data_IF_659713046892
#
_entry.id   IF_659713046892
#
_cell.length_a   1.000
_cell.length_b   1.000
_cell.length_c   1.000
_cell.angle_alpha   90.00
_cell.angle_beta   90.00
_cell.angle_gamma   90.00
#
_symmetry.space_group_name_H-M   'P 1'
#
loop_
_entity.id
_entity.type
_entity.pdbx_description
1 polymer ?
#
# COMPACT_ATOMS: atom_id res chain seq x y z
N UNK A 1 3.09 -6.58 -38.43
CA UNK A 1 1.93 -5.50 -37.93
C UNK A 1 2.92 -6.17 -36.33
N UNK A 2 3.24 -4.68 -35.85
CA UNK A 2 3.89 -5.04 -34.97
C UNK A 2 2.94 -5.20 -33.46
N UNK A 3 3.47 -6.59 -32.37
CA UNK A 3 2.87 -6.67 -31.64
C UNK A 3 2.94 -5.69 -30.82
N UNK A 4 1.36 -4.74 -30.33
CA UNK A 4 1.55 -3.65 -29.38
C UNK A 4 2.03 -4.61 -28.01
N UNK A 5 3.30 -4.57 -27.74
CA UNK A 5 3.69 -4.80 -26.29
C UNK A 5 2.68 -4.72 -25.09
N UNK A 6 1.96 -5.55 -24.55
CA UNK A 6 1.10 -5.00 -23.36
C UNK A 6 1.95 -4.02 -22.52
N UNK A 7 1.77 -3.29 -22.18
CA UNK A 7 2.06 -2.52 -21.34
C UNK A 7 2.00 -2.74 -19.55
N UNK A 8 2.55 -3.19 -18.64
CA UNK A 8 2.58 -3.75 -17.48
C UNK A 8 1.76 -3.27 -16.84
N UNK A 9 1.16 -3.52 -15.98
CA UNK A 9 0.20 -2.79 -14.65
C UNK A 9 0.79 -1.59 -14.10
N UNK A 10 1.83 -1.84 -13.59
CA UNK A 10 3.00 -0.93 -12.76
C UNK A 10 3.24 0.88 -13.99
N UNK A 11 3.32 0.11 -15.25
CA UNK A 11 4.16 1.27 -16.41
C UNK A 11 2.39 2.09 -16.66
N UNK A 12 1.22 1.38 -16.95
CA UNK A 12 -0.16 1.81 -16.74
C UNK A 12 -0.72 2.86 -15.69
N UNK A 13 -0.46 2.68 -14.70
CA UNK A 13 -0.71 3.21 -13.57
C UNK A 13 0.20 4.30 -13.11
N UNK A 14 1.49 4.15 -13.58
CA UNK A 14 2.42 5.24 -13.88
C UNK A 14 2.17 6.29 -14.71
N UNK A 15 1.64 5.99 -16.19
CA UNK A 15 0.89 6.68 -16.84
C UNK A 15 -0.35 7.68 -16.44
N UNK A 16 -1.02 7.05 -15.53
CA UNK A 16 -2.08 7.78 -14.88
C UNK A 16 -2.20 8.58 -13.66
N UNK A 17 -0.68 8.01 -12.89
CA UNK A 17 -0.21 9.21 -12.01
C UNK A 17 0.19 10.17 -12.70
N UNK A 18 1.21 10.22 -13.79
CA UNK A 18 1.89 11.38 -14.02
C UNK A 18 0.55 12.33 -14.68
N UNK A 19 -0.82 11.82 -15.12
CA UNK A 19 -1.49 12.95 -15.30
C UNK A 19 -1.91 14.09 -14.87
N UNK A 20 -1.48 13.58 -13.22
CA UNK A 20 -1.54 14.65 -12.05
C UNK A 20 -0.10 15.31 -11.66
N UNK A 21 0.91 15.44 -12.69
CA UNK A 21 1.80 16.54 -12.84
C UNK A 21 1.23 17.42 -13.66
N UNK A 22 1.53 18.90 -13.47
CA UNK A 22 1.87 19.65 -13.98
C UNK A 22 1.39 20.82 -12.88
N UNK A 23 0.37 20.74 -11.47
CA UNK A 23 0.24 21.48 -10.52
C UNK A 23 0.66 21.35 -9.30
N UNK A 24 0.89 19.63 -9.21
CA UNK A 24 1.08 19.09 -7.67
C UNK A 24 2.46 18.46 -7.95
N UNK A 25 3.69 18.77 -6.77
CA UNK A 25 4.53 17.95 -6.77
C UNK A 25 5.05 16.92 -6.96
N UNK A 26 6.13 16.05 -7.59
CA UNK A 26 6.32 14.60 -6.98
C UNK A 26 6.03 14.34 -5.58
N UNK A 27 6.35 14.82 -4.86
CA UNK A 27 6.61 14.80 -3.25
C UNK A 27 5.00 14.67 -2.56
N UNK A 28 4.08 15.70 -3.24
CA UNK A 28 2.70 15.35 -2.80
C UNK A 28 1.95 14.05 -3.76
N UNK A 29 1.80 13.88 -4.89
CA UNK A 29 1.09 13.54 -5.77
C UNK A 29 1.60 11.97 -5.14
N UNK A 30 2.86 11.56 -5.16
CA UNK A 30 3.02 10.12 -4.28
C UNK A 30 2.08 9.60 -3.35
N UNK A 31 1.95 10.32 -2.59
CA UNK A 31 0.80 9.83 -1.40
C UNK A 31 -0.51 9.59 -1.85
N UNK A 32 -0.80 10.31 -2.91
CA UNK A 32 -2.25 10.46 -3.51
C UNK A 32 -2.24 9.14 -4.00
N UNK A 33 -1.40 8.66 -4.96
CA UNK A 33 -1.60 7.29 -5.66
C UNK A 33 -1.07 6.29 -4.68
N UNK A 34 -0.29 6.09 -3.92
CA UNK A 34 0.09 5.30 -2.82
C UNK A 34 -1.48 4.93 -1.97
N UNK A 35 -1.58 6.07 -1.68
CA UNK A 35 -2.70 5.57 -0.37
C UNK A 35 -4.09 5.19 -1.41
N UNK A 36 -4.23 5.67 -2.69
CA UNK A 36 -5.38 4.56 -3.55
C UNK A 36 -5.02 3.41 -3.52
N UNK A 37 -4.08 3.14 -3.56
CA UNK A 37 -3.58 1.62 -4.52
C UNK A 37 -3.60 0.94 -3.00
N UNK A 38 -3.43 1.34 -1.97
CA UNK A 38 -3.52 0.89 -0.52
C UNK A 38 -5.01 0.99 -0.59
N UNK A 39 -5.67 1.49 -0.77
CA UNK A 39 -7.49 1.78 -0.42
C UNK A 39 -8.13 0.36 -1.27
N UNK A 40 -7.41 0.29 -2.45
CA UNK A 40 -7.97 -0.78 -3.37
C UNK A 40 -7.52 -2.00 -2.86
N UNK A 41 -6.44 -2.25 -2.71
CA UNK A 41 -5.63 -3.27 -1.87
C UNK A 41 -6.62 -3.99 -0.69
N UNK A 42 -6.81 -2.82 0.10
CA UNK A 42 -7.25 -3.58 1.58
C UNK A 42 -8.93 -3.67 1.09
N UNK A 43 -9.46 -3.19 0.58
CA UNK A 43 -10.44 -3.26 0.40
C UNK A 43 -10.96 -4.25 -0.45
N UNK A 44 -10.20 -4.64 -1.87
CA UNK A 44 -10.24 -6.27 -2.52
C UNK A 44 -9.99 -7.53 -1.46
N UNK A 45 -8.78 -7.04 -0.31
CA UNK A 45 -8.88 -8.20 0.94
C UNK A 45 -10.01 -8.62 1.67
N UNK A 46 -10.40 -7.52 1.81
CA UNK A 46 -11.59 -7.19 3.02
C UNK A 46 -12.86 -8.15 2.36
N UNK A 47 -13.23 -7.92 1.22
CA UNK A 47 -14.19 -8.22 -0.51
C UNK A 47 -14.12 -9.76 -0.08
N UNK A 48 -12.75 -10.34 -0.27
CA UNK A 48 -12.58 -11.68 -0.63
C UNK A 48 -12.81 -12.51 0.88
N UNK A 49 -12.40 -11.75 2.26
CA UNK A 49 -12.66 -12.47 3.71
C UNK A 49 -14.08 -12.76 3.47
N UNK A 50 -14.61 -11.53 3.44
CA UNK A 50 -16.25 -11.34 3.47
C UNK A 50 -16.99 -12.64 2.15
N UNK A 51 -16.60 -12.86 1.30
CA UNK A 51 -17.18 -13.35 0.91
C UNK A 51 -16.52 -15.50 1.24
N UNK A 52 -15.75 -15.51 1.81
CA UNK A 52 -15.42 -16.58 2.64
C UNK A 52 -16.13 -16.99 3.81
N UNK A 53 -16.59 -15.81 4.44
CA UNK A 53 -17.20 -15.43 5.58
C UNK A 53 -18.79 -16.20 4.86
N UNK A 54 -19.04 -15.41 3.83
CA UNK A 54 -20.53 -15.51 3.31
C UNK A 54 -20.65 -17.17 3.24
N UNK A 55 -19.68 -17.52 2.13
CA UNK A 55 -19.83 -19.09 2.04
C UNK A 55 -19.45 -20.06 3.33
N UNK A 56 -19.05 -19.92 4.22
CA UNK A 56 -18.87 -20.62 5.62
C UNK A 56 -20.19 -20.38 6.46
N UNK A 57 -21.44 -19.95 5.92
CA UNK A 57 -22.59 -19.91 6.41
C UNK A 57 -22.51 -18.97 7.60
N UNK A 58 -21.22 -18.15 7.65
CA UNK A 58 -20.80 -17.21 8.88
C UNK A 58 -21.48 -15.48 8.84
N UNK A 59 -22.78 -15.39 8.08
CA UNK A 59 -22.96 -14.00 8.05
C UNK A 59 -23.44 -13.10 8.82
N UNK A 60 -23.52 -13.77 10.58
CA UNK A 60 -23.69 -12.52 11.78
C UNK A 60 -22.11 -12.48 12.17
N UNK A 61 -21.41 -12.37 11.82
CA UNK A 61 -19.90 -12.13 12.11
C UNK A 61 -19.56 -11.02 11.19
N UNK A 62 -20.27 -10.66 9.66
CA UNK A 62 -19.56 -10.09 8.77
C UNK A 62 -19.55 -8.69 9.42
N UNK A 63 -19.78 -8.11 10.04
CA UNK A 63 -19.49 -6.99 10.44
C UNK A 63 -18.41 -6.77 11.75
N UNK A 64 -18.19 -8.71 12.36
CA UNK A 64 -16.88 -8.37 13.54
C UNK A 64 -15.70 -8.12 13.29
N UNK A 65 -15.18 -7.38 13.91
CA UNK A 65 -13.45 -7.27 13.04
C UNK A 65 -12.71 -7.89 13.40
N UNK A 66 -12.92 -8.76 14.81
CA UNK A 66 -11.90 -9.96 14.52
C UNK A 66 -12.10 -10.71 13.50
N UNK A 67 -12.59 -11.15 13.52
CA UNK A 67 -13.27 -12.34 12.34
C UNK A 67 -12.24 -11.73 11.12
N UNK A 68 -11.46 -10.59 10.67
CA UNK A 68 -11.23 -9.90 9.92
C UNK A 68 -9.29 -10.42 10.52
N UNK A 69 -9.00 -9.63 11.55
CA UNK A 69 -7.95 -9.45 12.37
C UNK A 69 -7.44 -10.15 12.40
N UNK A 70 -8.15 -11.87 12.97
CA UNK A 70 -7.53 -13.15 12.69
C UNK A 70 -6.96 -13.48 11.60
N UNK A 71 -7.07 -13.03 10.90
CA UNK A 71 -7.03 -13.34 8.88
C UNK A 71 -5.64 -12.60 8.84
N UNK A 72 -5.38 -11.65 9.32
CA UNK A 72 -4.77 -10.23 8.98
C UNK A 72 -4.72 -9.26 7.49
N UNK A 73 -6.66 -9.29 8.18
CA UNK A 73 -7.29 -8.57 6.89
C UNK A 73 -7.85 -7.10 7.69
N UNK A 74 -7.56 -6.16 6.89
CA UNK A 74 -7.95 -4.78 7.43
C UNK A 74 -9.75 -5.33 7.47
N UNK A 75 -10.26 -4.46 8.18
CA UNK A 75 -11.99 -4.36 8.69
C UNK A 75 -12.36 -2.86 7.74
N UNK A 76 -13.03 -2.61 7.13
CA UNK A 76 -13.70 -1.94 6.39
C UNK A 76 -15.02 -1.65 6.75
N UNK A 77 -15.51 -0.79 6.72
CA UNK A 77 -17.24 -0.12 7.19
C UNK A 77 -17.79 -0.03 5.16
N UNK A 78 -18.64 0.11 5.40
CA UNK A 78 -19.46 0.38 4.03
C UNK A 78 -19.06 1.43 3.25
N UNK A 79 -18.74 2.87 3.85
CA UNK A 79 -18.26 3.32 3.41
C UNK A 79 -16.69 4.08 2.94
N UNK A 80 -16.12 2.92 3.35
CA UNK A 80 -14.32 2.71 2.95
C UNK A 80 -14.25 1.74 2.16
N UNK A 81 -15.16 1.15 1.70
CA UNK A 81 -14.96 0.03 0.88
C UNK A 81 -14.78 1.08 -1.07
N UNK A 82 -13.72 0.11 -1.48
CA UNK A 82 -13.51 1.03 -2.74
C UNK A 82 -14.79 0.58 -3.55
N UNK A 83 -15.76 -0.40 -3.70
CA UNK A 83 -16.78 -0.24 -4.28
C UNK A 83 -17.77 1.19 -3.62
N UNK A 84 -17.51 1.90 -2.87
CA UNK A 84 -18.71 2.63 -2.29
C UNK A 84 -17.91 4.26 -2.86
N UNK A 85 -16.24 4.30 -2.84
CA UNK A 85 -15.34 5.12 -3.58
C UNK A 85 -15.77 5.43 -5.32
N UNK A 86 -15.61 4.03 -5.69
CA UNK A 86 -15.91 4.34 -7.42
C UNK A 86 -17.43 4.55 -7.57
N UNK A 87 -18.30 4.18 -6.88
CA UNK A 87 -20.06 4.53 -7.27
C UNK A 87 -20.33 5.81 -7.12
N UNK A 88 -19.22 6.90 -5.64
CA UNK A 88 -19.56 8.21 -5.90
C UNK A 88 -18.24 8.86 -6.68
N UNK A 89 -17.23 8.51 -7.49
CA UNK A 89 -15.68 8.86 -8.34
C UNK A 89 -16.25 10.25 -8.83
N UNK A 90 -17.41 10.45 -9.27
CA UNK A 90 -17.73 11.58 -9.94
C UNK A 90 -18.35 12.61 -9.30
N UNK A 91 -18.51 12.75 -7.79
CA UNK A 91 -18.82 13.88 -7.18
C UNK A 91 -17.99 14.55 -6.58
N UNK A 92 -18.38 15.79 -6.56
CA UNK A 92 -17.49 17.23 -6.29
C UNK A 92 -16.70 16.68 -4.82
N UNK A 93 -17.10 16.17 -3.93
CA UNK A 93 -16.90 15.76 -2.66
C UNK A 93 -15.75 14.57 -2.64
N UNK A 94 -15.52 13.95 -3.57
CA UNK A 94 -14.59 12.87 -3.75
C UNK A 94 -13.43 12.78 -2.77
N UNK A 95 -12.82 13.72 -3.03
CA UNK A 95 -11.47 14.14 -2.33
C UNK A 95 -12.06 13.75 -0.89
N UNK A 96 -12.78 14.29 -0.17
CA UNK A 96 -13.51 13.83 1.35
C UNK A 96 -13.93 13.08 1.45
N UNK A 97 -14.53 12.21 0.21
CA UNK A 97 -15.18 10.52 0.62
C UNK A 97 -13.54 9.96 1.15
N UNK A 98 -12.79 10.14 -0.06
CA UNK A 98 -11.28 9.27 0.15
C UNK A 98 -10.73 9.64 1.56
N UNK A 99 -10.59 10.53 2.36
CA UNK A 99 -10.27 11.16 3.18
C UNK A 99 -10.85 10.66 3.87
N UNK A 100 -12.20 10.44 4.53
CA UNK A 100 -12.99 9.67 5.87
C UNK A 100 -13.23 8.32 5.33
N UNK A 101 -12.29 7.75 3.97
CA UNK A 101 -12.70 6.56 4.01
C UNK A 101 -11.18 6.26 4.38
N UNK A 102 -10.03 6.66 4.33
CA UNK A 102 -8.57 6.45 4.99
C UNK A 102 -8.79 6.36 6.94
N UNK A 103 -9.47 7.59 6.89
CA UNK A 103 -9.42 7.78 8.34
C UNK A 103 -10.50 6.54 9.43
N UNK A 104 -11.66 6.23 8.50
CA UNK A 104 -12.40 4.95 9.27
C UNK A 104 -11.49 3.42 9.13
N UNK A 105 -10.69 3.94 7.87
CA UNK A 105 -10.13 2.42 8.13
C UNK A 105 -8.51 2.35 9.23
N UNK A 106 -8.28 3.44 9.09
CA UNK A 106 -7.39 3.65 10.63
C UNK A 106 -8.18 3.48 11.81
N UNK A 107 -9.24 3.96 11.97
CA UNK A 107 -9.76 4.46 13.25
C UNK A 107 -10.13 2.75 13.76
N UNK A 108 -10.73 1.76 12.73
CA UNK A 108 -11.46 0.41 12.84
C UNK A 108 -10.14 -0.55 13.10
N UNK A 109 -8.86 -0.40 12.74
CA UNK A 109 -7.68 -0.90 12.71
C UNK A 109 -6.80 -0.50 13.25
N UNK A 110 -6.39 -0.85 14.74
CA UNK A 110 -5.59 -0.01 15.50
C UNK A 110 -3.90 -0.32 15.30
N UNK A 111 -3.31 -1.20 14.31
CA UNK A 111 -2.28 -1.72 13.62
C UNK A 111 -2.10 -0.45 13.13
N UNK A 112 -2.85 0.10 12.09
CA UNK A 112 -2.77 0.75 11.14
C UNK A 112 -2.67 2.54 11.74
N UNK A 113 -2.43 3.08 13.33
CA UNK A 113 -2.59 4.05 13.78
C UNK A 113 -1.31 4.60 13.42
N UNK A 114 -1.22 5.89 12.82
CA UNK A 114 -0.72 7.29 12.21
C UNK A 114 -0.14 6.69 10.47
N UNK A 115 -0.68 5.48 10.38
CA UNK A 115 -0.27 5.16 8.84
C UNK A 115 -0.54 5.81 7.83
N UNK A 116 -1.83 6.04 7.54
CA UNK A 116 -2.61 6.34 6.25
C UNK A 116 -2.00 8.01 6.26
N UNK A 117 -2.78 8.32 4.96
CA UNK A 117 -2.72 10.23 5.14
C UNK A 117 -4.01 10.83 5.61
N UNK A 118 -3.61 12.03 6.77
CA UNK A 118 -4.66 12.25 7.29
C UNK A 118 -5.23 13.64 6.75
N UNK A 119 -6.44 13.48 6.19
CA UNK A 119 -6.80 14.59 5.56
C UNK A 119 -5.76 15.40 4.23
N UNK A 120 -5.60 14.48 3.52
CA UNK A 120 -4.28 14.67 2.51
C UNK A 120 -5.02 15.14 0.97
N UNK A 121 -6.24 14.25 0.67
CA UNK A 121 -6.71 14.62 -0.57
C UNK A 121 -7.60 15.79 -0.24
N UNK A 122 -8.49 16.15 0.36
CA UNK A 122 -9.28 17.39 0.23
C UNK A 122 -8.17 18.38 0.44
N UNK A 123 -7.29 18.78 0.96
CA UNK A 123 -5.90 19.77 1.50
C UNK A 123 -5.45 20.25 -0.09
N UNK A 124 -4.86 19.43 -0.90
CA UNK A 124 -4.12 19.28 -2.20
C UNK A 124 -5.63 19.72 -3.45
N UNK A 125 -4.83 20.62 -3.71
CA UNK A 125 -5.52 21.10 -5.13
C UNK A 125 -5.62 20.30 -6.49
N UNK A 126 -6.28 18.92 -6.57
CA UNK A 126 -6.49 17.98 -7.10
C UNK A 126 -7.62 18.08 -8.34
N UNK A 127 -7.49 18.21 -9.59
CA UNK A 127 -8.52 18.44 -10.42
C UNK A 127 -8.75 17.29 -10.44
N UNK A 128 -10.22 17.38 -10.11
CA UNK A 128 -11.76 16.64 -9.97
C UNK A 128 -11.35 15.38 -11.01
N UNK A 129 -11.53 16.08 -12.15
CA UNK A 129 -11.33 15.04 -13.65
C UNK A 129 -10.07 13.79 -13.68
N UNK A 130 -9.20 14.77 -13.16
CA UNK A 130 -7.83 13.83 -13.11
C UNK A 130 -7.40 12.79 -12.24
N UNK A 131 -8.88 12.86 -10.91
CA UNK A 131 -8.66 12.19 -9.57
C UNK A 131 -9.55 10.68 -9.64
N UNK A 132 -10.59 11.36 -10.96
CA UNK A 132 -11.75 10.08 -11.04
C UNK A 132 -11.26 9.43 -12.33
N UNK A 133 -10.38 10.06 -13.40
CA UNK A 133 -9.73 9.45 -14.20
C UNK A 133 -8.15 7.77 -13.75
N UNK A 134 -7.79 8.94 -12.49
CA UNK A 134 -6.92 7.69 -11.85
C UNK A 134 -7.84 6.89 -11.06
N UNK A 135 -8.61 7.03 -10.45
CA UNK A 135 -9.47 6.12 -9.81
C UNK A 135 -10.21 5.08 -10.51
N UNK A 136 -10.58 5.55 -12.18
CA UNK A 136 -10.70 4.25 -13.07
C UNK A 136 -10.08 3.66 -13.64
N UNK A 137 -8.46 4.00 -13.59
CA UNK A 137 -7.60 3.20 -13.89
C UNK A 137 -6.99 2.16 -12.99
N UNK A 138 -6.63 2.65 -11.96
CA UNK A 138 -7.12 1.46 -10.36
C UNK A 138 -8.01 0.37 -10.11
N UNK A 139 -9.17 1.11 -10.61
CA UNK A 139 -10.49 -0.02 -10.81
C UNK A 139 -10.17 -1.41 -11.32
N UNK A 140 -9.44 -0.77 -12.73
CA UNK A 140 -9.10 -2.15 -13.51
C UNK A 140 -7.85 -3.03 -13.44
N UNK A 141 -7.63 -2.64 -11.71
CA UNK A 141 -6.65 -3.37 -11.12
C UNK A 141 -6.91 -4.69 -10.64
N UNK A 142 -6.94 -5.70 -11.42
CA UNK A 142 -6.69 -7.41 -10.63
C UNK A 142 -6.04 -6.96 -9.32
N UNK A 143 -6.36 -6.94 -8.16
CA UNK A 143 -5.23 -7.08 -7.26
C UNK A 143 -5.19 -8.45 -6.37
N UNK A 144 -6.28 -9.18 -6.84
CA UNK A 144 -6.19 -10.52 -6.37
C UNK A 144 -5.74 -11.53 -7.12
N UNK A 145 -5.70 -11.54 -8.71
CA UNK A 145 -5.64 -12.42 -9.67
C UNK A 145 -4.72 -13.10 -9.71
N UNK A 146 -3.59 -13.04 -8.70
CA UNK A 146 -2.15 -13.84 -9.01
C UNK A 146 -1.45 -14.01 -7.42
N UNK A 147 -2.07 -14.58 -6.11
CA UNK A 147 -1.93 -14.96 -5.01
C UNK A 147 -0.25 -15.23 -4.70
N UNK A 148 0.02 -15.67 -6.04
CA UNK A 148 1.77 -15.91 -5.70
C UNK A 148 2.57 -15.24 -6.16
N UNK A 149 2.20 -14.23 -6.60
CA UNK A 149 2.82 -12.81 -7.38
C UNK A 149 2.31 -11.87 -6.17
N UNK A 150 3.21 -10.86 -5.92
CA UNK A 150 2.94 -9.73 -4.79
C UNK A 150 2.75 -8.85 -5.77
N UNK A 151 1.62 -8.82 -6.45
CA UNK A 151 1.16 -7.63 -7.41
C UNK A 151 0.99 -6.30 -6.55
N UNK A 152 0.88 -6.15 -5.45
CA UNK A 152 0.44 -4.97 -4.83
C UNK A 152 1.61 -4.44 -4.48
N UNK A 153 2.30 -4.74 -3.43
CA UNK A 153 3.64 -4.91 -3.06
C UNK A 153 4.56 -4.36 -4.43
N UNK A 154 5.26 -5.19 -5.50
CA UNK A 154 5.29 -4.78 -6.84
C UNK A 154 5.37 -3.50 -7.42
N UNK A 155 4.34 -3.25 -7.46
CA UNK A 155 3.25 -1.76 -8.10
C UNK A 155 3.56 -0.81 -7.02
N UNK A 156 3.79 -1.23 -5.69
CA UNK A 156 4.14 -0.21 -4.33
C UNK A 156 5.96 0.43 -4.46
N UNK A 157 6.46 -0.89 -4.67
CA UNK A 157 7.81 -1.01 -4.86
C UNK A 157 8.36 -0.02 -6.09
N UNK A 158 7.69 -0.25 -7.80
CA UNK A 158 7.95 0.43 -8.28
C UNK A 158 7.71 2.12 -8.47
N UNK A 159 6.57 2.47 -7.86
CA UNK A 159 6.27 3.45 -7.86
C UNK A 159 7.26 4.56 -6.63
N UNK A 160 7.28 3.97 -5.66
CA UNK A 160 8.68 4.14 -4.46
C UNK A 160 9.96 4.37 -5.12
N UNK A 161 10.44 3.28 -6.28
CA UNK A 161 11.29 3.66 -7.09
C UNK A 161 11.03 5.11 -8.12
N UNK A 162 10.09 4.98 -8.81
CA UNK A 162 9.73 6.36 -9.63
C UNK A 162 9.76 7.73 -9.06
N UNK A 163 9.01 7.59 -7.86
CA UNK A 163 9.53 9.20 -7.11
C UNK A 163 10.78 9.11 -6.95
N UNK A 164 11.55 8.48 -6.24
CA UNK A 164 12.67 8.76 -5.82
C UNK A 164 13.45 9.38 -6.83
N UNK A 165 13.39 8.39 -7.73
CA UNK A 165 13.84 9.38 -9.34
C UNK A 165 13.47 10.66 -9.16
N UNK A 166 12.29 10.67 -9.30
CA UNK A 166 11.44 12.28 -10.40
C UNK A 166 11.79 12.92 -8.22
N UNK A 167 12.13 12.53 -7.67
CA UNK A 167 12.36 13.90 -6.34
C UNK A 167 14.05 14.41 -6.84
N UNK A 168 14.72 13.58 -7.33
CA UNK A 168 16.07 13.60 -7.46
C UNK A 168 16.92 14.23 -6.30
N UNK A 169 18.50 13.96 -6.59
CA UNK A 169 19.40 13.97 -5.21
C UNK A 169 18.98 14.35 -4.32
N UNK A 170 19.49 13.24 -2.97
CA UNK A 170 18.79 14.05 -1.86
C UNK A 170 17.47 14.45 -1.13
N UNK A 171 16.13 13.82 -2.44
CA UNK A 171 15.21 13.62 -2.00
C UNK A 171 14.38 11.95 -2.32
N UNK A 172 15.20 11.47 -2.71
CA UNK A 172 14.61 10.09 -2.86
C UNK A 172 15.38 9.10 -1.49
N UNK A 173 15.99 9.53 -0.48
CA UNK A 173 16.24 8.73 0.55
C UNK A 173 15.44 8.02 0.97
N UNK A 174 14.01 7.72 1.11
CA UNK A 174 13.24 6.95 1.51
C UNK A 174 13.47 5.71 0.94
N UNK A 175 14.39 5.50 -0.59
CA UNK A 175 14.01 4.40 -1.09
C UNK A 175 15.06 3.84 -1.62
N UNK A 176 15.59 2.60 -1.29
CA UNK A 176 16.84 1.38 -1.24
C UNK A 176 16.81 0.78 -2.73
N UNK A 177 17.95 0.97 -3.19
CA UNK A 177 17.44 -0.41 -4.56
C UNK A 177 17.34 -1.61 -4.24
N UNK A 178 16.33 -2.40 -4.62
CA UNK A 178 15.93 -3.92 -4.29
C UNK A 178 17.13 -4.91 -4.70
N UNK A 179 17.94 -4.42 -5.95
CA UNK A 179 19.47 -5.18 -5.63
C UNK A 179 20.21 -4.95 -4.15
N UNK A 180 20.33 -3.95 -3.83
CA UNK A 180 21.08 -3.45 -2.52
C UNK A 180 20.66 -3.92 -1.42
N UNK A 181 19.14 -3.88 -1.43
CA UNK A 181 18.64 -4.63 -0.07
C UNK A 181 19.13 -6.32 0.25
N UNK A 182 18.62 -6.60 -1.05
CA UNK A 182 18.59 -8.03 -1.45
C UNK A 182 20.03 -8.60 -0.87
N UNK A 183 21.27 -8.22 -1.80
CA UNK A 183 22.58 -8.14 -1.02
C UNK A 183 22.38 -8.47 0.36
N UNK A 184 22.38 -7.01 0.82
CA UNK A 184 22.05 -7.03 2.32
C UNK A 184 21.98 -8.50 3.30
N UNK A 185 20.67 -8.89 2.58
CA UNK A 185 19.76 -9.92 3.23
C UNK A 185 20.49 -11.17 3.07
N UNK A 186 20.80 -11.31 2.33
CA UNK A 186 21.69 -12.66 1.80
C UNK A 186 23.27 -12.92 2.50
N UNK A 187 23.83 -11.46 2.93
CA UNK A 187 24.74 -11.17 3.69
C UNK A 187 24.67 -11.42 5.24
N UNK A 188 23.49 -11.02 5.55
CA UNK A 188 22.61 -10.79 7.30
C UNK A 188 22.25 -12.62 7.58
N UNK A 189 21.84 -12.87 6.71
CA UNK A 189 20.75 -14.19 6.79
C UNK A 189 20.09 -14.11 8.21
N UNK A 190 18.85 -13.22 8.05
CA UNK A 190 18.10 -13.29 9.10
C UNK A 190 17.46 -14.20 9.27
N UNK A 191 17.88 -14.98 9.79
CA UNK A 191 16.59 -16.47 9.94
C UNK A 191 15.89 -16.53 11.19
N UNK A 192 16.32 -15.52 12.70
CA UNK A 192 15.94 -15.51 13.66
C UNK A 192 16.13 -14.64 14.52
N UNK A 193 15.21 -14.22 15.39
CA UNK A 193 15.70 -12.78 16.51
C UNK A 193 15.03 -11.82 16.04
N UNK A 194 15.84 -10.27 16.18
CA UNK A 194 15.55 -9.01 15.80
C UNK A 194 16.26 -8.52 14.77
N UNK A 195 15.26 -8.33 14.49
CA UNK A 195 15.67 -7.29 12.97
C UNK A 195 15.90 -5.80 13.72
N UNK A 196 16.54 -4.67 13.46
CA UNK A 196 16.65 -3.20 13.92
C UNK A 196 17.11 -3.11 12.87
N UNK A 197 16.55 -1.92 12.10
CA UNK A 197 17.13 -0.42 11.38
C UNK A 197 17.04 0.62 11.49
N UNK A 198 17.24 1.57 12.24
CA UNK A 198 17.65 3.10 12.52
C UNK A 198 17.23 3.89 11.90
N UNK A 199 17.31 3.53 10.53
CA UNK A 199 16.62 4.75 9.17
C UNK A 199 16.12 3.59 8.39
N UNK A 200 15.05 3.17 8.85
CA UNK A 200 13.85 2.52 7.86
C UNK A 200 13.37 2.94 6.59
N UNK A 201 13.75 4.31 6.49
CA UNK A 201 12.94 4.40 5.11
C UNK A 201 12.02 3.99 4.84
N UNK A 202 11.27 3.39 3.73
CA UNK A 202 10.40 2.74 3.60
C UNK A 202 9.69 1.40 3.74
N UNK A 203 10.66 1.15 4.95
CA UNK A 203 10.88 -0.54 5.18
C UNK A 203 11.22 -1.50 3.93
N UNK A 204 12.07 -1.16 3.13
CA UNK A 204 12.49 -1.67 2.42
C UNK A 204 13.18 -2.84 2.58
N UNK A 205 14.03 -3.07 3.71
CA UNK A 205 15.41 -3.91 4.30
C UNK A 205 14.24 -5.07 5.00
N UNK A 206 13.57 -4.37 5.46
CA UNK A 206 12.08 -5.55 6.70
C UNK A 206 11.88 -6.35 5.33
N UNK A 207 10.91 -6.23 4.37
CA UNK A 207 10.21 -6.60 2.93
C UNK A 207 10.84 -7.53 2.45
N UNK A 208 12.99 -7.42 2.53
CA UNK A 208 13.82 -8.20 1.92
C UNK A 208 14.13 -9.50 2.80
N UNK A 209 13.55 -8.73 3.76
CA UNK A 209 14.36 -9.68 5.31
C UNK A 209 13.42 -10.84 5.10
N UNK A 210 11.79 -10.40 5.27
CA UNK A 210 11.11 -11.08 4.80
C UNK A 210 10.99 -12.38 4.24
N UNK A 211 11.28 -11.51 3.11
CA UNK A 211 11.23 -12.31 1.66
C UNK A 211 12.58 -13.26 1.52
N UNK A 212 13.35 -12.76 2.82
CA UNK A 212 14.42 -14.23 2.51
C UNK A 212 14.12 -14.96 3.28
N UNK A 213 13.79 -14.75 4.28
CA UNK A 213 13.36 -16.23 5.15
C UNK A 213 11.96 -17.13 4.75
N UNK A 214 10.98 -16.33 3.61
CA UNK A 214 10.21 -17.46 2.98
C UNK A 214 10.81 -18.08 2.19
N UNK A 215 12.31 -17.46 1.10
CA UNK A 215 12.63 -18.01 0.39
C UNK A 215 13.97 -19.48 0.50
N UNK A 216 14.61 -19.24 1.88
CA UNK A 216 14.93 -20.03 2.68
C UNK A 216 13.88 -21.32 3.73
N UNK A 217 12.55 -20.98 3.47
CA UNK A 217 11.59 -22.04 4.28
C UNK A 217 11.87 -21.52 5.86
N UNK A 218 11.90 -20.62 6.18
CA UNK A 218 12.33 -19.82 7.30
C UNK A 218 10.91 -19.39 8.00
N UNK A 219 10.93 -19.38 9.65
CA UNK A 219 9.26 -19.69 10.10
C UNK A 219 9.62 -18.25 10.42
N UNK A 220 8.75 -16.95 9.63
CA UNK A 220 8.50 -15.40 10.44
C UNK A 220 8.17 -15.03 11.47
N UNK A 221 7.48 -15.90 12.29
CA UNK A 221 7.16 -15.89 13.13
C UNK A 221 8.24 -16.26 14.93
N UNK A 222 9.37 -16.52 13.97
CA UNK A 222 11.18 -16.16 15.11
C UNK A 222 11.78 -15.21 14.74
N UNK A 223 11.14 -13.98 14.21
CA UNK A 223 11.60 -12.68 14.08
C UNK A 223 10.76 -11.53 14.51
N UNK A 224 11.16 -10.73 15.43
CA UNK A 224 10.74 -9.46 15.24
C UNK A 224 11.54 -8.68 15.22
N UNK A 225 10.61 -7.52 14.41
CA UNK A 225 10.92 -6.66 13.28
C UNK A 225 11.09 -5.01 14.23
N UNK A 226 11.99 -3.91 14.43
CA UNK A 226 12.19 -2.79 14.87
C UNK A 226 12.85 -1.65 14.00
N UNK A 227 11.87 -0.73 13.92
CA UNK A 227 12.13 0.40 13.29
C UNK A 227 12.78 1.78 13.76
N UNK A 228 12.91 2.70 13.30
CA UNK A 228 12.97 4.40 13.26
C UNK A 228 13.57 4.95 11.94
N UNK A 229 12.01 5.87 11.49
CA UNK A 229 12.41 6.93 10.56
C UNK A 229 11.88 8.36 11.33
N UNK A 230 12.78 9.46 10.84
CA UNK A 230 12.68 10.70 11.23
C UNK A 230 11.66 11.35 10.60
N UNK A 231 11.55 11.74 9.45
CA UNK A 231 10.75 11.85 8.76
C UNK A 231 8.96 11.47 8.88
N UNK A 232 8.11 11.73 9.29
CA UNK A 232 6.73 11.16 9.13
C UNK A 232 6.02 10.77 8.08
N UNK A 233 6.41 11.87 6.80
CA UNK A 233 5.76 11.20 5.60
C UNK A 233 6.25 9.82 5.42
N UNK A 234 7.45 10.09 5.23
CA UNK A 234 8.51 8.31 5.27
C UNK A 234 7.83 7.39 6.19
N UNK A 235 7.66 7.99 7.97
CA UNK A 235 7.14 6.69 8.48
C UNK A 235 5.87 6.35 7.99
N UNK A 236 4.98 7.02 7.26
CA UNK A 236 3.72 6.52 6.97
C UNK A 236 3.48 5.63 5.36
N UNK A 237 4.76 6.21 4.74
CA UNK A 237 5.06 5.20 3.25
C UNK A 237 5.41 3.60 3.92
N UNK A 238 6.67 3.73 5.23
CA UNK A 238 7.06 2.30 5.45
C UNK A 238 6.03 1.87 6.09
N UNK A 239 5.06 2.23 7.38
CA UNK A 239 3.59 1.48 8.00
C UNK A 239 2.58 0.80 6.73
N UNK A 240 2.53 1.83 5.56
CA UNK A 240 1.72 0.83 4.62
C UNK A 240 2.43 0.01 3.58
N UNK A 241 3.79 0.54 3.52
CA UNK A 241 4.19 -0.88 2.76
C UNK A 241 4.27 -2.25 3.41
N UNK A 242 4.80 -1.92 4.95
CA UNK A 242 4.66 -3.43 5.78
C UNK A 242 2.97 -4.07 5.84
N UNK A 243 2.15 -3.30 5.68
CA UNK A 243 0.93 -3.30 5.88
C UNK A 243 0.41 -4.42 4.70
N UNK A 244 0.42 -3.81 3.55
CA UNK A 244 0.25 -4.46 2.54
C UNK A 244 0.61 -6.17 2.40
N UNK A 245 2.14 -6.45 3.34
CA UNK A 245 2.44 -7.57 3.10
C UNK A 245 2.18 -8.51 4.77
N UNK A 246 1.46 -7.48 4.81
CA UNK A 246 0.98 -8.55 6.68
C UNK A 246 2.45 -8.53 7.47
N UNK A 247 3.34 -7.71 7.29
CA UNK A 247 4.52 -7.51 8.17
C UNK A 247 4.03 -6.71 9.63
N UNK A 248 4.31 -7.60 10.67
CA UNK A 248 3.80 -6.93 11.70
C UNK A 248 5.15 -6.03 12.08
N UNK A 249 5.50 -4.60 13.11
CA UNK A 249 7.11 -3.98 13.27
C UNK A 249 6.43 -3.19 13.75
N UNK A 250 7.86 -2.67 14.76
CA UNK A 250 7.22 -1.20 15.64
C UNK A 250 8.07 -0.89 15.17
N UNK A 251 7.31 0.50 14.25
CA UNK A 251 8.11 1.75 14.20
C UNK A 251 8.01 3.22 14.92
#
# INVERSE_FOLDING_TARGET
MAEKKQKSIEATLWTAANKLRGKIEPSEYKHVVLGLIFLKFVSDKFEERRQVLINEDKKDFLEMIEFYAMKNVFYLSEKSRWSFIIDNSKQDNISLLIDSALNDIEKNNPSLKGALPDNYFSRIDIEHSKLSALLDTINDIDTLKDKQQDIVGRVYEYFLSKFALAEGKGKGEFYTPKSIVHLISEMIEPYEGVIYDPACGSGGMFVQSMKFIDNHNGNKKEVSIYGQEYTATTYKLAKMNLAIRGIAANL
#
